data_IF_746387384975
#
_entry.id   IF_746387384975
#
_cell.length_a   1.000
_cell.length_b   1.000
_cell.length_c   1.000
_cell.angle_alpha   90.00
_cell.angle_beta   90.00
_cell.angle_gamma   90.00
#
_symmetry.space_group_name_H-M   'P 1'
#
loop_
_entity.id
_entity.type
_entity.pdbx_description
1 polymer ?
#
# COMPACT_ATOMS: atom_id res chain seq x y z
N UNK A 1 -26.26 -8.25 8.57
CA UNK A 1 -25.88 -7.61 7.35
C UNK A 1 -26.08 -7.11 6.29
N UNK A 2 -25.75 -5.94 5.66
CA UNK A 2 -26.48 -5.82 4.34
C UNK A 2 -25.64 -6.80 3.27
N UNK A 3 -25.86 -6.99 1.97
CA UNK A 3 -24.88 -7.63 0.73
C UNK A 3 -24.67 -6.92 0.33
N UNK A 4 -23.15 -6.84 -0.19
CA UNK A 4 -22.21 -5.95 -0.97
C UNK A 4 -21.30 -5.97 -1.96
N UNK A 5 -21.48 -5.55 -2.81
CA UNK A 5 -20.36 -6.45 -4.20
C UNK A 5 -18.76 -5.57 -3.91
N UNK A 6 -17.56 -6.73 -3.38
CA UNK A 6 -16.70 -6.29 -3.84
C UNK A 6 -16.10 -6.93 -4.97
N UNK A 7 -15.70 -6.03 -6.36
CA UNK A 7 -14.58 -6.56 -7.12
C UNK A 7 -13.56 -7.10 -7.33
N UNK A 8 -13.05 -6.69 -6.07
CA UNK A 8 -11.52 -7.63 -5.82
C UNK A 8 -11.71 -9.10 -5.40
N UNK A 9 -12.95 -9.73 -4.76
CA UNK A 9 -12.92 -10.97 -4.95
C UNK A 9 -14.14 -11.46 -5.71
N UNK A 10 -14.95 -10.57 -6.67
CA UNK A 10 -15.58 -11.34 -8.15
C UNK A 10 -16.96 -11.72 -7.11
N UNK A 11 -17.35 -11.25 -6.31
CA UNK A 11 -18.26 -11.94 -5.33
C UNK A 11 -19.30 -10.90 -4.68
N UNK A 12 -20.21 -10.96 -4.12
CA UNK A 12 -21.15 -10.66 -3.00
C UNK A 12 -20.72 -11.11 -1.91
N UNK A 13 -20.71 -10.07 -0.78
CA UNK A 13 -20.35 -10.71 0.63
C UNK A 13 -21.10 -9.86 1.65
N UNK A 14 -21.02 -10.19 3.10
CA UNK A 14 -21.81 -9.45 4.03
C UNK A 14 -20.82 -8.58 4.55
N UNK A 15 -21.78 -7.50 4.21
CA UNK A 15 -20.77 -6.41 5.78
C UNK A 15 -21.94 -5.09 6.25
N UNK A 16 -21.41 -4.99 7.84
CA UNK A 16 -22.73 -4.59 9.01
C UNK A 16 -23.27 -3.47 8.31
N UNK A 17 -22.95 -2.64 7.64
CA UNK A 17 -23.40 -1.66 6.74
C UNK A 17 -23.75 -1.77 5.43
N UNK A 18 -24.40 -0.49 4.68
CA UNK A 18 -24.75 -0.29 3.54
C UNK A 18 -23.65 0.22 2.57
N UNK A 19 -23.10 -0.47 1.49
CA UNK A 19 -22.26 0.26 0.96
C UNK A 19 -22.04 1.26 0.25
N UNK A 20 -21.51 2.40 0.86
CA UNK A 20 -21.72 3.50 0.11
C UNK A 20 -20.14 4.10 -0.25
N UNK A 21 -20.36 4.07 -1.78
CA UNK A 21 -18.75 4.24 -2.18
C UNK A 21 -18.58 5.86 -2.64
N UNK A 22 -17.77 6.52 -2.03
CA UNK A 22 -17.46 7.53 -2.37
C UNK A 22 -17.22 8.61 -3.81
N UNK A 23 -17.17 9.61 -3.82
CA UNK A 23 -17.21 10.42 -5.30
C UNK A 23 -15.97 10.15 -6.33
N UNK A 24 -14.98 9.98 -5.32
CA UNK A 24 -13.51 9.48 -5.98
C UNK A 24 -13.13 8.66 -4.75
N UNK A 25 -12.34 7.53 -4.97
CA UNK A 25 -11.54 6.66 -4.22
C UNK A 25 -10.13 7.07 -3.95
N UNK A 26 -9.54 7.40 -2.65
CA UNK A 26 -8.02 7.78 -2.33
C UNK A 26 -7.48 6.63 -2.64
N UNK A 27 -6.61 6.90 -3.16
CA UNK A 27 -5.60 5.18 -3.44
C UNK A 27 -4.05 5.50 -3.73
N UNK A 28 -3.54 4.51 -3.04
CA UNK A 28 -1.85 4.21 -3.80
C UNK A 28 -1.46 3.01 -4.60
N UNK A 29 -0.48 3.00 -5.33
CA UNK A 29 0.40 1.85 -5.93
C UNK A 29 1.69 2.22 -5.82
N UNK A 30 2.13 0.83 -4.93
CA UNK A 30 3.39 0.49 -4.62
C UNK A 30 4.18 -0.23 -5.24
N UNK A 31 5.13 0.14 -6.18
CA UNK A 31 6.22 -0.73 -7.08
C UNK A 31 7.25 -1.38 -5.82
N UNK A 32 6.80 -2.55 -5.50
CA UNK A 32 7.75 -3.37 -4.80
C UNK A 32 8.91 -3.71 -5.27
N UNK A 33 9.08 -4.03 -6.69
CA UNK A 33 10.71 -4.27 -7.42
C UNK A 33 11.25 -3.30 -7.39
N UNK A 34 10.86 -1.86 -6.61
CA UNK A 34 11.85 -0.99 -7.06
C UNK A 34 12.10 -0.07 -5.34
N UNK A 35 11.42 -1.30 -4.25
CA UNK A 35 11.62 -0.82 -3.10
C UNK A 35 12.87 -1.16 -2.49
N UNK A 36 13.36 -0.14 -1.58
CA UNK A 36 15.06 -0.47 -1.03
C UNK A 36 14.79 -0.03 0.37
N UNK A 37 14.19 -0.75 1.25
CA UNK A 37 13.53 -0.70 2.76
C UNK A 37 13.91 0.77 3.43
N UNK A 38 14.77 1.76 2.94
CA UNK A 38 15.54 2.91 3.60
C UNK A 38 14.81 3.59 4.38
N UNK A 39 13.24 3.27 5.00
CA UNK A 39 12.49 3.81 6.02
C UNK A 39 11.95 5.45 5.78
N UNK A 40 12.69 6.14 4.78
CA UNK A 40 12.36 7.59 5.00
C UNK A 40 11.07 7.44 4.40
N UNK A 41 9.85 7.30 3.87
CA UNK A 41 8.85 7.21 4.20
C UNK A 41 8.19 7.04 5.17
N UNK A 42 8.88 6.06 6.33
CA UNK A 42 8.19 6.04 7.83
C UNK A 42 8.65 7.09 8.61
N UNK A 43 9.87 7.58 8.66
CA UNK A 43 10.38 8.83 9.00
C UNK A 43 9.45 9.99 8.68
N UNK A 44 9.15 10.30 7.79
CA UNK A 44 8.12 11.41 7.26
C UNK A 44 6.92 11.62 7.81
N UNK A 45 6.67 10.00 7.58
CA UNK A 45 5.08 10.16 8.09
C UNK A 45 5.05 10.61 10.00
N UNK A 46 6.17 10.22 10.78
CA UNK A 46 6.53 9.92 11.91
C UNK A 46 6.39 11.39 12.28
N UNK A 47 7.36 11.93 11.74
CA UNK A 47 7.45 13.22 12.08
C UNK A 47 6.92 14.12 11.95
N UNK A 48 5.88 14.41 10.50
CA UNK A 48 4.81 14.75 10.52
C UNK A 48 3.42 14.86 11.41
N UNK A 49 3.64 13.35 11.77
CA UNK A 49 1.60 13.01 12.39
C UNK A 49 2.07 12.63 13.75
N UNK A 50 3.31 11.95 13.84
CA UNK A 50 3.03 11.36 15.60
C UNK A 50 3.99 11.29 16.41
N UNK A 51 4.73 12.44 16.26
CA UNK A 51 5.66 13.01 17.32
C UNK A 51 5.15 12.94 18.96
N UNK A 52 3.88 13.55 18.92
CA UNK A 52 3.66 13.38 19.90
C UNK A 52 3.37 12.37 21.36
N UNK A 53 3.17 12.78 23.23
CA UNK A 53 3.07 11.77 23.56
C UNK A 53 2.00 10.79 23.55
N UNK A 54 2.49 9.62 23.61
CA UNK A 54 1.86 8.01 23.57
C UNK A 54 1.60 7.91 21.68
N UNK A 55 2.17 8.52 21.03
CA UNK A 55 2.27 8.48 19.86
C UNK A 55 3.83 7.97 19.76
N UNK A 56 4.57 7.52 20.60
CA UNK A 56 5.99 7.08 20.04
C UNK A 56 6.03 5.57 19.31
N UNK A 57 5.03 4.67 19.56
CA UNK A 57 5.22 3.58 19.07
C UNK A 57 4.27 3.25 17.90
N UNK A 58 3.89 4.26 17.38
CA UNK A 58 2.69 4.59 16.32
C UNK A 58 3.20 4.48 14.41
N UNK A 59 3.45 3.56 14.24
CA UNK A 59 4.25 3.87 12.69
C UNK A 59 2.57 3.84 11.95
N UNK A 60 2.34 4.62 11.57
CA UNK A 60 0.66 4.67 10.59
C UNK A 60 1.63 4.49 9.08
N UNK A 61 2.70 4.44 8.78
CA UNK A 61 3.53 4.17 7.45
C UNK A 61 4.78 3.21 8.12
N UNK A 62 4.83 2.10 7.98
CA UNK A 62 5.61 1.39 8.16
C UNK A 62 6.25 0.73 7.05
N UNK A 63 7.80 0.01 6.91
CA UNK A 63 8.41 -1.07 5.94
C UNK A 63 7.98 -2.06 6.60
N UNK A 64 8.15 -3.46 6.04
CA UNK A 64 8.64 -4.92 6.68
C UNK A 64 9.34 -5.49 5.35
N UNK A 65 10.36 -6.09 6.09
CA UNK A 65 10.71 -7.33 5.16
C UNK A 65 10.09 -8.52 5.35
N UNK A 66 9.72 -9.01 4.41
CA UNK A 66 9.00 -10.33 3.94
C UNK A 66 9.61 -11.17 3.42
N UNK A 67 9.92 -12.81 4.15
CA UNK A 67 8.57 -13.22 4.91
C UNK A 67 8.35 -12.76 6.86
N UNK A 68 10.10 -12.30 6.74
CA UNK A 68 9.70 -12.76 8.58
C UNK A 68 9.72 -11.44 9.50
N UNK A 69 9.97 -10.21 8.55
CA UNK A 69 8.94 -9.04 9.41
C UNK A 69 7.97 -8.67 9.49
N UNK A 70 7.45 -7.91 10.61
CA UNK A 70 6.42 -7.93 11.02
C UNK A 70 6.34 -6.51 11.64
N UNK A 71 4.68 -5.92 11.74
CA UNK A 71 4.60 -4.69 12.39
C UNK A 71 2.92 -4.51 12.62
N UNK A 72 2.23 -4.81 13.75
CA UNK A 72 2.97 -5.34 14.92
C UNK A 72 3.21 -6.94 14.71
N UNK A 73 3.51 -7.67 15.31
CA UNK A 73 4.13 -9.15 15.69
C UNK A 73 2.99 -9.55 15.04
N UNK A 74 3.46 -10.24 14.02
CA UNK A 74 2.64 -11.68 13.57
C UNK A 74 1.15 -11.13 12.71
N UNK A 75 1.14 -9.76 12.67
CA UNK A 75 -0.70 -9.39 11.95
C UNK A 75 -1.28 -9.81 11.11
N UNK A 76 -0.76 -10.30 9.93
CA UNK A 76 -0.77 -11.10 8.76
C UNK A 76 -0.96 -12.06 9.12
N UNK A 77 0.03 -12.98 9.49
CA UNK A 77 -0.35 -14.52 9.93
C UNK A 77 -0.89 -14.74 11.40
N UNK A 78 -1.53 -14.09 12.25
CA UNK A 78 -1.93 -14.75 13.32
C UNK A 78 -3.62 -14.65 12.48
N UNK A 79 -4.15 -13.54 11.51
CA UNK A 79 -5.32 -12.85 10.85
C UNK A 79 -5.54 -14.12 9.83
N UNK A 80 -4.20 -14.20 9.10
CA UNK A 80 -4.77 -15.81 8.24
C UNK A 80 -4.92 -17.64 8.87
N UNK A 81 -3.88 -17.53 9.76
CA UNK A 81 -4.34 -18.64 10.80
C UNK A 81 -6.10 -18.82 11.62
N UNK A 82 -6.21 -17.26 11.95
CA UNK A 82 -7.92 -17.14 12.38
C UNK A 82 -8.81 -17.62 11.21
N UNK A 83 -8.58 -17.14 9.91
CA UNK A 83 -8.97 -17.16 8.78
C UNK A 83 -9.42 -18.61 8.43
N UNK A 84 -8.17 -19.44 8.76
CA UNK A 84 -8.34 -20.63 8.57
C UNK A 84 -7.51 -20.97 7.13
N UNK A 85 -7.67 -22.46 6.24
CA UNK A 85 -6.91 -22.46 5.21
C UNK A 85 -7.73 -21.89 4.09
N UNK A 86 -7.64 -21.05 2.91
CA UNK A 86 -8.52 -20.38 1.73
C UNK A 86 -8.02 -20.47 0.83
N UNK A 87 -9.18 -20.76 -0.13
CA UNK A 87 -8.58 -20.96 -1.84
C UNK A 87 -8.81 -19.63 -2.77
N UNK A 88 -7.71 -19.54 -2.99
CA UNK A 88 -7.78 -18.34 -4.00
C UNK A 88 -7.37 -18.43 -5.52
N UNK A 89 -7.62 -19.70 -6.16
CA UNK A 89 -7.00 -19.90 -7.40
C UNK A 89 -7.61 -19.01 -8.77
N UNK A 90 -8.44 -18.07 -8.29
CA UNK A 90 -9.30 -17.71 -10.03
C UNK A 90 -9.71 -16.20 -9.52
N UNK A 91 -10.71 -15.36 -10.34
CA UNK A 91 -11.63 -14.20 -10.54
C UNK A 91 -12.34 -13.92 -8.94
N UNK A 92 -12.76 -15.29 -9.27
CA UNK A 92 -14.04 -15.26 -7.56
C UNK A 92 -13.57 -15.99 -6.65
N UNK A 93 -13.85 -15.43 -5.69
CA UNK A 93 -13.00 -16.04 -4.40
C UNK A 93 -13.95 -16.84 -3.99
N UNK A 94 -13.69 -18.00 -3.00
CA UNK A 94 -15.22 -18.86 -2.67
C UNK A 94 -15.04 -19.23 -1.22
N UNK A 95 -14.30 -18.67 -0.85
CA UNK A 95 -13.67 -18.95 0.74
C UNK A 95 -14.80 -17.67 1.41
N UNK A 96 -13.95 -17.44 2.78
CA UNK A 96 -15.26 -16.82 3.40
C UNK A 96 -14.36 -15.65 3.89
N UNK A 97 -14.69 -14.36 3.85
CA UNK A 97 -14.23 -13.06 4.33
C UNK A 97 -14.15 -12.77 5.74
N UNK A 98 -13.46 -11.58 6.24
CA UNK A 98 -13.41 -11.70 7.51
C UNK A 98 -14.29 -11.29 8.38
N UNK A 99 -15.71 -10.94 7.68
CA UNK A 99 -17.00 -9.92 8.14
C UNK A 99 -17.72 -12.10 8.19
N UNK A 100 -17.43 -12.94 6.88
CA UNK A 100 -17.98 -14.21 7.05
C UNK A 100 -18.00 -15.09 8.08
N UNK A 101 -16.52 -14.97 8.41
CA UNK A 101 -15.82 -15.46 9.48
C UNK A 101 -15.73 -15.61 10.87
N UNK A 102 -16.73 -14.40 11.06
CA UNK A 102 -17.28 -13.87 12.58
C UNK A 102 -17.24 -14.74 13.27
N UNK A 103 -16.71 -14.68 14.54
CA UNK A 103 -17.27 -15.72 16.07
C UNK A 103 -18.83 -14.57 16.11
N UNK A 104 -19.81 -15.68 17.05
CA UNK A 104 -21.24 -14.96 17.44
C UNK A 104 -20.77 -14.08 18.31
N UNK A 105 -21.30 -12.80 18.48
CA UNK A 105 -21.31 -11.39 18.93
C UNK A 105 -20.12 -10.83 18.45
N UNK A 106 -19.36 -11.14 17.79
CA UNK A 106 -18.46 -9.76 17.11
C UNK A 106 -18.91 -9.69 15.57
N UNK A 107 -18.40 -8.56 15.01
CA UNK A 107 -18.62 -7.92 13.84
C UNK A 107 -17.90 -7.94 13.05
N UNK A 108 -16.40 -8.27 12.61
CA UNK A 108 -15.61 -8.79 12.08
C UNK A 108 -13.96 -9.60 13.06
N UNK A 109 -13.27 -10.60 12.19
CA UNK A 109 -12.87 -11.86 12.59
C UNK A 109 -11.51 -10.53 12.74
N UNK A 110 -10.94 -10.88 14.02
CA UNK A 110 -9.88 -9.69 14.46
C UNK A 110 -9.52 -10.13 15.90
N UNK A 111 -8.21 -9.43 16.06
CA UNK A 111 -7.48 -9.89 17.57
C UNK A 111 -6.94 -8.42 18.02
N UNK A 112 -6.99 -7.99 19.17
CA UNK A 112 -6.30 -6.88 19.94
C UNK A 112 -4.57 -7.25 20.45
N UNK A 113 -3.80 -6.64 19.46
CA UNK A 113 -2.48 -6.63 19.62
C UNK A 113 -1.87 -6.58 20.86
N UNK A 114 -0.97 -7.17 21.90
CA UNK A 114 -0.53 -6.58 23.02
C UNK A 114 0.59 -5.95 22.92
N UNK A 115 1.38 -4.83 23.93
CA UNK A 115 1.83 -4.41 23.98
C UNK A 115 3.28 -4.20 23.46
N UNK A 116 3.84 -6.21 23.22
CA UNK A 116 4.85 -6.74 22.77
C UNK A 116 5.09 -6.49 22.00
N UNK A 117 3.97 -6.92 20.96
CA UNK A 117 3.61 -6.91 19.52
C UNK A 117 4.24 -5.53 18.97
N UNK A 118 4.45 -4.10 19.81
CA UNK A 118 4.74 -3.01 18.90
C UNK A 118 5.97 -2.80 19.37
N UNK A 119 6.57 -3.96 20.49
CA UNK A 119 8.17 -3.78 21.23
C UNK A 119 9.39 -2.82 20.23
N UNK A 120 8.88 -3.67 18.90
CA UNK A 120 10.20 -3.74 17.88
C UNK A 120 9.98 -3.39 16.31
N UNK A 121 9.26 -2.17 16.26
CA UNK A 121 9.16 -1.80 14.74
C UNK A 121 10.49 -2.15 14.25
N UNK A 122 10.20 -2.88 12.79
CA UNK A 122 10.70 -3.31 11.82
C UNK A 122 12.34 -4.51 12.11
N UNK A 123 11.35 -5.52 13.21
CA UNK A 123 11.70 -6.71 13.73
C UNK A 123 11.61 -7.63 12.14
N UNK A 124 13.19 -8.29 11.77
CA UNK A 124 13.19 -9.74 11.12
C UNK A 124 13.68 -8.40 9.57
N UNK A 125 13.79 -7.46 9.94
CA UNK A 125 14.79 -6.71 8.97
C UNK A 125 15.90 -7.43 8.02
N UNK A 126 16.04 -7.14 7.00
CA UNK A 126 17.16 -7.91 6.36
C UNK A 126 17.65 -9.60 6.36
N UNK A 127 16.16 -10.37 7.51
CA UNK A 127 15.88 -11.44 7.86
C UNK A 127 15.77 -12.66 6.52
N UNK A 128 16.79 -13.52 6.42
CA UNK A 128 16.11 -14.42 5.39
C UNK A 128 15.84 -15.88 5.45
N UNK A 129 15.68 -16.07 7.21
CA UNK A 129 15.71 -17.35 7.48
C UNK A 129 17.16 -17.87 8.69
N UNK A 130 17.08 -18.10 9.68
CA UNK A 130 17.99 -19.79 10.43
C UNK A 130 19.57 -18.91 11.02
N UNK A 131 19.95 -19.54 11.86
CA UNK A 131 21.29 -19.61 12.10
C UNK A 131 22.08 -20.58 11.07
N UNK A 132 22.62 -19.26 10.38
CA UNK A 132 23.48 -20.16 9.37
C UNK A 132 24.70 -21.55 10.55
N UNK A 133 24.54 -22.42 9.94
CA UNK A 133 25.48 -23.67 10.50
C UNK A 133 26.91 -23.10 9.64
N UNK A 134 28.33 -23.47 10.63
CA UNK A 134 29.09 -23.65 10.43
C UNK A 134 29.69 -24.84 9.23
N UNK A 135 30.21 -23.72 8.14
CA UNK A 135 30.36 -23.97 6.83
C UNK A 135 29.17 -24.02 6.09
N UNK A 136 28.35 -23.33 6.07
CA UNK A 136 26.93 -22.52 5.10
C UNK A 136 27.96 -22.47 3.95
N UNK A 137 27.12 -22.23 2.96
CA UNK A 137 27.62 -21.96 1.74
C UNK A 137 26.74 -21.59 0.67
N UNK A 138 26.55 -20.46 -0.21
CA UNK A 138 25.52 -20.15 -0.67
C UNK A 138 25.79 -21.57 -1.84
N UNK A 139 24.73 -22.01 -1.93
CA UNK A 139 24.11 -23.19 -3.24
C UNK A 139 23.34 -22.20 -4.34
N UNK A 140 24.22 -22.10 -5.36
CA UNK A 140 23.35 -21.48 -6.51
C UNK A 140 22.13 -22.45 -7.35
N UNK A 141 21.00 -22.58 -7.68
CA UNK A 141 20.31 -21.12 -7.50
C UNK A 141 20.02 -21.53 -6.03
N UNK A 142 19.95 -20.02 -5.24
CA UNK A 142 19.33 -20.52 -3.56
C UNK A 142 18.36 -19.86 -3.06
N UNK A 143 17.58 -20.70 -2.07
CA UNK A 143 16.03 -20.05 -1.92
C UNK A 143 15.83 -18.90 -0.97
N UNK A 144 16.72 -18.54 -0.80
CA UNK A 144 16.57 -17.26 -0.11
C UNK A 144 16.01 -16.25 -1.00
N UNK A 145 14.80 -15.42 -0.80
CA UNK A 145 14.47 -14.11 -0.95
C UNK A 145 13.87 -13.45 -0.18
N UNK A 146 13.90 -12.40 -0.06
CA UNK A 146 13.33 -11.33 0.24
C UNK A 146 12.47 -10.24 -0.40
N UNK A 147 11.91 -9.55 -0.05
CA UNK A 147 11.29 -7.95 -0.22
C UNK A 147 10.48 -7.43 0.15
N UNK A 148 10.61 -6.09 0.02
CA UNK A 148 9.99 -4.77 1.23
C UNK A 148 8.96 -4.72 1.22
N UNK A 149 7.95 -4.63 2.24
CA UNK A 149 6.28 -4.48 2.35
C UNK A 149 6.38 -2.78 3.09
N UNK A 150 6.28 -1.65 2.40
CA UNK A 150 6.02 -0.35 2.79
C UNK A 150 4.43 -0.65 3.03
N UNK A 151 3.55 -0.42 4.42
CA UNK A 151 2.28 -0.66 4.56
C UNK A 151 1.49 0.94 5.29
N UNK A 152 0.91 1.26 4.95
CA UNK A 152 -0.25 2.43 5.28
C UNK A 152 -1.44 1.40 6.08
N UNK A 153 -2.45 2.79 6.46
CA UNK A 153 -4.06 2.40 6.28
C UNK A 153 -4.57 2.30 4.38
N UNK A 154 -5.13 1.28 4.39
CA UNK A 154 -5.55 1.13 2.88
C UNK A 154 -6.69 2.21 2.28
N UNK A 155 -7.31 2.42 3.83
CA UNK A 155 -8.92 3.46 3.36
C UNK A 155 -9.98 2.85 2.77
N UNK A 156 -10.30 1.14 3.00
CA UNK A 156 -10.92 0.33 2.73
C UNK A 156 -11.92 1.14 2.22
N UNK A 157 -13.22 0.32 1.01
CA UNK A 157 -14.24 0.55 0.72
C UNK A 157 -15.13 -0.23 1.76
N UNK A 158 -14.68 -1.51 2.16
CA UNK A 158 -15.75 -1.83 3.28
C UNK A 158 -14.92 -1.79 4.43
N UNK A 159 -14.55 -0.67 5.22
CA UNK A 159 -13.91 -0.55 6.53
C UNK A 159 -14.25 -1.64 7.56
N UNK A 160 -13.11 -2.37 8.05
CA UNK A 160 -13.38 -3.17 9.15
C UNK A 160 -13.51 -2.49 10.39
N UNK A 161 -12.73 -1.38 10.53
CA UNK A 161 -12.63 -0.45 11.52
C UNK A 161 -13.75 0.58 11.79
N UNK A 162 -14.38 0.54 10.83
CA UNK A 162 -15.61 1.44 10.53
C UNK A 162 -16.80 0.40 11.37
N UNK A 163 -17.02 -0.46 11.18
CA UNK A 163 -17.58 -1.84 11.21
C UNK A 163 -17.60 -2.26 12.68
N UNK A 164 -16.22 -1.83 13.29
CA UNK A 164 -16.12 -2.57 14.33
C UNK A 164 -16.10 -1.46 15.87
N UNK A 165 -15.88 -0.08 15.43
CA UNK A 165 -16.50 1.09 16.45
C UNK A 165 -17.89 1.27 16.97
N UNK A 166 -17.87 0.68 17.84
CA UNK A 166 -19.54 0.91 18.44
C UNK A 166 -20.13 2.31 18.80
N UNK A 167 -18.99 3.30 18.90
CA UNK A 167 -19.00 4.99 18.95
C UNK A 167 -19.56 5.17 17.52
N UNK A 168 -19.06 4.64 16.40
CA UNK A 168 -18.95 5.13 15.19
C UNK A 168 -18.51 6.70 15.26
N UNK A 169 -17.25 6.33 16.07
CA UNK A 169 -16.20 7.77 15.87
C UNK A 169 -15.72 7.58 14.66
N UNK A 170 -15.27 6.36 13.56
CA UNK A 170 -14.64 6.30 12.66
C UNK A 170 -15.78 6.62 11.06
N UNK A 171 -15.64 7.23 10.10
CA UNK A 171 -16.14 7.56 8.93
C UNK A 171 -15.31 7.75 7.57
N UNK A 172 -15.97 7.18 6.84
CA UNK A 172 -15.59 7.92 5.70
C UNK A 172 -15.67 8.50 4.27
N UNK A 173 -15.48 9.82 4.28
CA UNK A 173 -15.45 10.91 3.57
C UNK A 173 -16.18 10.52 2.53
N UNK A 174 -17.53 11.38 2.07
CA UNK A 174 -18.17 11.03 0.69
C UNK A 174 -17.18 11.25 -0.64
N UNK A 175 -16.22 12.75 -0.56
CA UNK A 175 -15.67 13.64 -1.19
C UNK A 175 -14.14 12.46 -1.81
N UNK A 176 -13.54 11.83 -0.72
CA UNK A 176 -12.74 11.10 -1.58
C UNK A 176 -11.97 10.18 -0.92
N UNK A 177 -12.96 9.48 0.10
CA UNK A 177 -12.55 8.20 0.50
C UNK A 177 -11.81 7.82 1.62
N UNK A 178 -11.26 8.56 1.99
CA UNK A 178 -10.30 8.87 3.27
C UNK A 178 -11.06 8.75 4.29
N UNK A 179 -10.44 7.01 5.26
CA UNK A 179 -11.24 6.99 6.20
C UNK A 179 -10.32 8.12 7.47
N UNK A 180 -11.39 8.60 8.41
CA UNK A 180 -10.76 9.34 9.29
C UNK A 180 -11.65 8.74 10.63
N UNK A 181 -11.25 8.95 12.15
CA UNK A 181 -11.52 8.58 13.14
C UNK A 181 -11.66 9.99 14.15
N UNK A 182 -12.84 10.33 14.44
CA UNK A 182 -13.67 11.48 15.29
C UNK A 182 -12.32 11.37 16.32
N UNK A 183 -11.39 12.13 16.69
CA UNK A 183 -10.68 12.17 17.95
C UNK A 183 -11.98 12.61 19.43
N UNK A 184 -12.86 13.73 18.88
CA UNK A 184 -13.69 14.24 20.01
C UNK A 184 -14.96 13.11 20.11
N UNK A 185 -14.98 12.30 19.23
CA UNK A 185 -15.92 11.44 19.43
C UNK A 185 -15.59 9.71 20.30
N UNK A 186 -14.22 9.72 19.71
CA UNK A 186 -13.72 8.47 20.23
C UNK A 186 -13.27 8.09 21.74
N UNK A 187 -13.99 7.33 22.50
CA UNK A 187 -13.56 6.79 24.03
C UNK A 187 -12.90 5.48 23.93
N UNK A 188 -11.91 5.40 23.09
CA UNK A 188 -11.18 4.53 23.51
C UNK A 188 -11.15 2.75 23.57
N UNK A 189 -12.32 2.42 23.40
CA UNK A 189 -13.40 0.89 23.04
C UNK A 189 -11.98 -0.06 22.64
N UNK A 190 -11.06 0.46 21.52
CA UNK A 190 -9.90 -0.53 20.67
C UNK A 190 -10.31 -1.26 20.02
N UNK A 191 -11.79 -1.47 19.92
CA UNK A 191 -12.62 -2.62 18.80
C UNK A 191 -11.95 -2.32 17.42
N UNK A 192 -11.85 -1.09 16.89
CA UNK A 192 -11.24 -0.59 15.58
C UNK A 192 -9.71 -1.14 15.68
N UNK A 193 -8.93 -0.94 16.45
CA UNK A 193 -7.25 -2.08 16.69
C UNK A 193 -7.60 -3.24 16.30
N UNK A 194 -8.51 -3.53 16.87
CA UNK A 194 -9.07 -5.32 16.93
C UNK A 194 -9.57 -5.87 15.77
N UNK A 195 -10.42 -5.32 15.35
CA UNK A 195 -11.22 -5.54 13.91
C UNK A 195 -10.10 -5.20 12.85
N UNK A 196 -9.52 -4.23 12.50
CA UNK A 196 -8.56 -3.49 11.57
C UNK A 196 -7.48 -5.04 11.52
N UNK A 197 -7.87 -5.77 10.32
CA UNK A 197 -7.13 -6.96 9.99
C UNK A 197 -5.29 -6.12 9.39
N UNK A 198 -5.24 -5.29 8.74
CA UNK A 198 -3.78 -4.52 8.87
C UNK A 198 -3.45 -3.91 10.03
N UNK A 199 -3.85 -3.94 10.83
CA UNK A 199 -3.49 -3.33 12.36
C UNK A 199 -2.94 -1.95 12.27
N UNK A 200 -3.78 -0.96 11.83
CA UNK A 200 -3.71 0.54 11.35
C UNK A 200 -4.07 1.45 11.40
N UNK A 201 -5.05 0.98 13.32
CA UNK A 201 -5.52 1.57 13.89
C UNK A 201 -4.49 1.23 15.26
N UNK A 202 -4.64 2.31 15.92
CA UNK A 202 -3.46 2.71 17.13
C UNK A 202 -4.17 3.27 18.36
N UNK A 203 -3.89 2.75 19.45
CA UNK A 203 -4.61 3.28 20.34
C UNK A 203 -3.48 4.22 21.44
N UNK A 204 -3.86 5.40 21.60
CA UNK A 204 -2.84 6.55 22.43
C UNK A 204 -3.28 6.21 24.01
N UNK A 205 -2.40 5.44 24.41
CA UNK A 205 -2.61 4.97 26.13
C UNK A 205 -2.85 6.54 26.71
N UNK A 206 -1.98 8.02 26.61
CA UNK A 206 -2.09 9.08 27.15
C UNK A 206 -3.33 9.94 26.70
N UNK A 207 -3.56 9.97 25.53
CA UNK A 207 -4.88 10.62 25.06
C UNK A 207 -6.57 9.69 25.33
N UNK A 208 -6.37 8.29 25.61
CA UNK A 208 -7.07 7.12 25.54
C UNK A 208 -8.16 7.15 24.49
N UNK A 209 -7.48 7.86 23.73
CA UNK A 209 -8.35 7.66 21.74
C UNK A 209 -7.70 6.78 20.77
N UNK A 210 -7.93 6.63 19.93
CA UNK A 210 -7.70 5.54 18.77
C UNK A 210 -7.01 6.38 17.55
N UNK A 211 -5.99 6.35 16.92
CA UNK A 211 -5.37 6.88 16.16
C UNK A 211 -4.94 6.48 14.72
N UNK A 212 -4.78 6.76 13.86
CA UNK A 212 -5.06 5.94 12.91
C UNK A 212 -4.59 6.99 11.28
N UNK A 213 -3.39 6.61 10.23
CA UNK A 213 -3.27 7.15 9.03
C UNK A 213 -4.06 8.00 8.95
N UNK A 214 -4.15 9.77 8.26
CA UNK A 214 -5.59 10.21 7.81
C UNK A 214 -5.20 10.52 6.49
N UNK A 215 -4.45 9.97 5.43
CA UNK A 215 -4.29 9.72 4.13
C UNK A 215 -3.58 11.44 3.61
N UNK A 216 -2.88 11.75 4.54
CA UNK A 216 -2.28 13.24 4.84
C UNK A 216 -3.94 14.09 4.41
N UNK A 217 -4.80 14.09 4.65
CA UNK A 217 -6.17 15.06 3.84
C UNK A 217 -5.66 16.47 3.96
N UNK A 218 -5.06 16.80 4.62
CA UNK A 218 -4.81 18.38 4.69
C UNK A 218 -3.96 18.62 3.20
N UNK A 219 -2.94 17.77 2.95
CA UNK A 219 -2.30 18.04 1.77
C UNK A 219 -2.88 17.66 0.53
N UNK A 220 -3.86 16.11 0.19
CA UNK A 220 -4.79 15.66 -0.43
C UNK A 220 -5.86 17.05 -0.87
N UNK A 221 -6.31 17.60 -0.06
CA UNK A 221 -7.17 18.82 -0.25
C UNK A 221 -7.34 20.36 -0.72
N UNK A 222 -5.23 19.80 -0.98
CA UNK A 222 -4.87 21.61 -1.73
C UNK A 222 -4.10 20.72 -3.21
N UNK A 223 -4.48 19.54 -3.83
CA UNK A 223 -4.30 18.61 -4.71
C UNK A 223 -2.53 18.16 -4.79
N UNK A 224 -1.99 18.57 -3.39
CA UNK A 224 -0.93 17.77 -2.79
C UNK A 224 -0.66 15.94 -2.85
N UNK A 225 0.17 15.31 -2.64
CA UNK A 225 0.69 14.01 -2.69
C UNK A 225 0.77 13.53 -0.83
N UNK A 226 1.30 13.14 -0.18
CA UNK A 226 0.78 12.70 0.66
C UNK A 226 2.50 12.37 1.11
N UNK A 227 2.69 12.98 2.54
CA UNK A 227 4.15 12.73 2.91
C UNK A 227 5.27 11.78 3.00
N UNK A 228 4.79 10.35 2.64
CA UNK A 228 5.11 9.41 2.91
C UNK A 228 5.15 9.10 1.34
N UNK A 229 4.22 9.56 -0.09
CA UNK A 229 4.62 9.46 -1.38
C UNK A 229 5.74 10.14 -1.84
N UNK A 230 5.79 11.90 -1.47
CA UNK A 230 6.82 12.30 -1.66
C UNK A 230 8.47 12.47 -1.09
N UNK A 231 8.19 11.79 0.21
CA UNK A 231 9.73 11.98 0.84
C UNK A 231 9.92 10.43 0.52
N UNK A 232 9.87 9.35 -1.14
CA UNK A 232 9.83 7.94 -1.31
C UNK A 232 11.09 8.37 -2.18
N UNK A 233 12.41 8.26 -1.58
CA UNK A 233 13.99 8.04 -2.02
C UNK A 233 13.50 6.70 -3.50
N UNK A 234 13.10 5.77 -3.58
CA UNK A 234 12.98 4.97 -4.50
C UNK A 234 11.66 4.86 -5.29
N UNK A 235 11.50 5.96 -5.21
CA UNK A 235 9.98 6.67 -5.84
C UNK A 235 9.21 5.41 -6.67
N UNK A 236 8.80 4.78 -5.45
CA UNK A 236 7.53 3.30 -5.37
C UNK A 236 6.03 3.74 -5.47
N UNK A 237 5.91 5.28 -4.89
CA UNK A 237 4.42 5.56 -4.27
C UNK A 237 3.90 6.35 -5.72
N UNK A 238 3.18 5.74 -5.73
CA UNK A 238 2.12 6.77 -7.12
C UNK A 238 0.65 7.08 -6.37
N UNK A 239 0.59 8.22 -6.25
CA UNK A 239 -0.61 8.26 -4.83
C UNK A 239 -1.73 8.91 -6.11
N UNK A 240 -3.15 8.69 -5.59
CA UNK A 240 -4.52 9.92 -6.28
C UNK A 240 -5.56 9.20 -6.18
N UNK A 241 -6.46 9.30 -7.13
CA UNK A 241 -7.99 8.91 -6.48
C UNK A 241 -8.27 7.92 -7.79
N UNK A 242 -8.88 6.82 -7.28
CA UNK A 242 -9.95 5.86 -8.33
C UNK A 242 -10.68 6.16 -8.32
N UNK A 243 -11.22 5.86 -9.85
CA UNK A 243 -12.23 6.32 -10.63
C UNK A 243 -13.42 4.49 -10.38
N UNK A 244 -14.07 4.69 -11.58
CA UNK A 244 -15.06 3.30 -11.33
C UNK A 244 -14.57 2.17 -11.85
N UNK A 245 -14.59 1.07 -10.80
CA UNK A 245 -13.79 -0.52 -11.52
C UNK A 245 -14.60 -0.98 -13.25
N UNK A 246 -15.69 -0.19 -12.68
CA UNK A 246 -16.59 -0.80 -14.16
C UNK A 246 -16.67 -0.08 -15.50
N UNK A 247 -16.31 1.25 -14.97
CA UNK A 247 -16.07 2.26 -16.39
C UNK A 247 -14.52 3.08 -15.95
N UNK A 248 -13.15 2.27 -15.74
CA UNK A 248 -11.88 2.93 -15.85
C UNK A 248 -11.59 3.87 -16.54
N UNK A 249 -10.76 4.77 -16.13
CA UNK A 249 -10.55 6.22 -17.33
C UNK A 249 -9.29 5.56 -17.62
N UNK A 250 -8.81 5.24 -18.53
CA UNK A 250 -7.41 4.56 -19.04
C UNK A 250 -6.55 5.94 -19.09
N UNK A 251 -6.79 7.45 -19.14
CA UNK A 251 -5.99 8.71 -18.79
C UNK A 251 -5.73 8.47 -17.57
N UNK A 252 -6.46 8.08 -16.50
CA UNK A 252 -5.84 8.48 -15.00
C UNK A 252 -5.19 6.97 -14.64
N UNK A 253 -3.86 7.49 -14.36
CA UNK A 253 -2.76 6.57 -13.65
C UNK A 253 -2.81 5.44 -12.82
N UNK A 254 -3.71 6.16 -12.26
CA UNK A 254 -4.34 4.33 -11.13
C UNK A 254 -5.10 3.73 -11.77
N UNK A 255 -6.22 4.27 -12.08
CA UNK A 255 -7.29 3.29 -13.18
C UNK A 255 -6.39 2.44 -14.12
N UNK A 256 -5.53 3.25 -15.04
CA UNK A 256 -4.53 2.57 -15.80
C UNK A 256 -3.73 1.12 -14.99
N UNK A 257 -3.29 1.44 -13.92
CA UNK A 257 -2.26 0.22 -13.27
C UNK A 257 -3.14 -0.68 -13.20
N UNK A 258 -4.67 -0.30 -11.87
CA UNK A 258 -5.50 -1.50 -11.01
C UNK A 258 -6.37 -1.88 -11.53
N UNK A 259 -6.89 -0.84 -13.08
CA UNK A 259 -8.38 -1.74 -13.63
C UNK A 259 -7.99 -1.95 -14.61
N UNK A 260 -7.39 -1.35 -15.58
CA UNK A 260 -6.89 -1.68 -16.88
C UNK A 260 -6.22 -2.63 -17.11
N UNK A 261 -5.02 -2.65 -16.85
CA UNK A 261 -4.06 -3.34 -16.99
C UNK A 261 -3.69 -4.35 -15.76
N UNK A 262 -4.29 -4.37 -14.78
CA UNK A 262 -4.40 -5.17 -13.82
C UNK A 262 -2.91 -5.55 -13.17
N UNK A 263 -1.89 -4.66 -13.19
CA UNK A 263 -0.19 -4.95 -12.92
C UNK A 263 -0.15 -4.49 -11.20
N UNK A 264 -0.91 -3.52 -10.52
CA UNK A 264 -1.32 -3.29 -9.05
C UNK A 264 -2.18 -4.11 -8.53
N UNK A 265 -1.80 -4.97 -7.63
CA UNK A 265 -2.67 -6.07 -7.03
C UNK A 265 -2.74 -5.37 -5.51
N UNK A 266 -4.56 -5.99 -5.19
CA UNK A 266 -4.98 -5.59 -3.64
C UNK A 266 -3.89 -6.36 -2.97
N UNK A 267 -3.91 -5.89 -1.25
CA UNK A 267 -3.31 -6.78 -0.39
C UNK A 267 -3.89 -7.20 0.65
N UNK A 268 -4.26 -8.87 0.43
CA UNK A 268 -5.04 -9.52 0.70
C UNK A 268 -6.57 -9.42 0.80
N UNK A 269 -6.97 -9.64 -0.40
CA UNK A 269 -7.75 -9.51 -0.91
C UNK A 269 -9.19 -9.85 -0.65
N UNK A 270 -8.75 -11.14 -0.04
CA UNK A 270 -9.67 -12.33 0.69
C UNK A 270 -10.05 -12.12 1.89
N UNK A 271 -9.71 -10.94 2.63
CA UNK A 271 -10.44 -10.26 3.63
C UNK A 271 -11.37 -9.72 3.86
N UNK A 272 -11.97 -9.21 2.68
CA UNK A 272 -13.25 -8.81 2.38
C UNK A 272 -13.32 -6.90 2.73
N UNK A 273 -12.20 -6.80 2.58
CA UNK A 273 -12.23 -4.88 3.06
C UNK A 273 -12.13 -4.24 1.42
N UNK A 274 -11.85 -4.66 0.42
CA UNK A 274 -11.74 -4.11 -0.55
C UNK A 274 -10.80 -2.62 -0.32
N UNK A 275 -9.24 -3.44 0.60
CA UNK A 275 -8.54 -2.02 0.45
C UNK A 275 -8.04 -1.67 -0.84
N UNK A 276 -7.47 -0.03 -1.01
CA UNK A 276 -7.39 1.41 -1.90
C UNK A 276 -5.95 1.19 -2.04
N UNK A 277 -4.90 0.43 -1.30
CA UNK A 277 -3.67 0.41 -1.43
C UNK A 277 -3.13 -1.17 -2.15
N UNK A 278 -2.81 -0.73 -3.02
CA UNK A 278 -2.49 -1.50 -4.44
C UNK A 278 -0.78 -1.84 -4.11
N UNK A 279 -0.16 -3.21 -4.83
CA UNK A 279 1.19 -3.53 -5.02
C UNK A 279 1.50 -4.01 -6.78
N UNK A 280 3.02 -3.78 -7.14
CA UNK A 280 3.58 -4.32 -8.45
C UNK A 280 3.72 -5.60 -7.49
N UNK A 281 3.65 -6.89 -7.77
CA UNK A 281 4.46 -7.81 -7.34
C UNK A 281 5.80 -7.66 -7.76
N UNK A 282 7.03 -8.32 -6.32
CA UNK A 282 7.98 -8.22 -7.01
C UNK A 282 8.18 -9.67 -7.71
N UNK A 283 8.87 -9.16 -8.59
CA UNK A 283 9.05 -10.64 -9.84
C UNK A 283 10.15 -11.43 -9.55
N UNK A 284 11.16 -11.43 -8.58
CA UNK A 284 12.03 -12.00 -7.80
C UNK A 284 11.58 -13.17 -6.55
N UNK A 285 10.47 -12.95 -6.14
CA UNK A 285 10.16 -13.65 -4.93
C UNK A 285 8.76 -14.72 -5.85
N UNK A 286 8.93 -16.03 -4.82
CA UNK A 286 8.51 -17.28 -5.66
C UNK A 286 6.49 -16.76 -5.80
N UNK A 287 6.03 -17.25 -6.70
CA UNK A 287 4.89 -16.69 -6.91
C UNK A 287 3.44 -17.38 -6.09
N UNK A 288 3.84 -18.57 -5.75
CA UNK A 288 3.15 -18.78 -4.00
C UNK A 288 3.01 -18.56 -3.37
N UNK A 289 4.13 -17.58 -2.87
CA UNK A 289 4.00 -17.11 -1.89
C UNK A 289 3.54 -15.38 -2.23
N UNK A 290 3.45 -15.21 -2.96
CA UNK A 290 2.73 -13.86 -3.38
C UNK A 290 1.52 -14.16 -3.91
N UNK A 291 0.94 -14.96 -4.34
CA UNK A 291 -0.43 -15.43 -4.68
C UNK A 291 -1.09 -15.02 -3.14
N UNK A 292 -1.13 -16.07 -2.34
CA UNK A 292 -1.67 -15.71 -0.70
C UNK A 292 -1.49 -14.22 -0.27
N UNK A 293 -1.10 -13.06 -0.73
CA UNK A 293 -0.72 -11.85 -0.23
C UNK A 293 -1.52 -11.01 -1.41
N UNK A 294 -1.32 -11.15 -2.97
CA UNK A 294 -2.05 -10.57 -3.51
C UNK A 294 -3.23 -10.99 -4.64
N UNK A 295 -3.54 -12.50 -4.37
CA UNK A 295 -4.47 -12.67 -5.63
C UNK A 295 -3.86 -13.63 -6.60
N UNK A 296 -5.03 -14.52 -7.15
CA UNK A 296 -5.04 -14.83 -8.51
C UNK A 296 -4.41 -13.92 -9.85
N UNK A 297 -4.13 -12.96 -9.42
CA UNK A 297 -3.23 -11.92 -11.08
C UNK A 297 -1.96 -11.88 -10.73
N UNK A 298 -1.59 -12.46 -9.95
CA UNK A 298 0.39 -12.48 -9.62
C UNK A 298 1.14 -12.63 -10.77
N UNK A 299 0.52 -14.17 -11.67
CA UNK A 299 1.12 -14.55 -12.71
C UNK A 299 1.27 -13.51 -13.06
N UNK A 300 0.31 -13.36 -14.22
CA UNK A 300 -0.17 -12.07 -15.38
C UNK A 300 0.52 -10.88 -14.69
N UNK A 301 0.70 -10.27 -13.67
CA UNK A 301 1.03 -8.91 -13.34
C UNK A 301 2.86 -8.85 -13.25
N UNK A 302 3.45 -9.97 -12.66
CA UNK A 302 4.75 -10.78 -13.06
C UNK A 302 5.08 -10.36 -14.50
N UNK A 303 4.47 -11.46 -15.21
CA UNK A 303 4.78 -11.37 -16.98
C UNK A 303 4.91 -9.89 -17.52
N UNK A 304 3.53 -9.20 -16.99
CA UNK A 304 3.60 -7.65 -17.42
C UNK A 304 4.88 -7.27 -17.07
N UNK A 305 4.86 -6.96 -15.99
CA UNK A 305 6.49 -6.28 -15.44
C UNK A 305 7.44 -6.52 -15.98
N UNK A 306 7.79 -7.82 -16.74
CA UNK A 306 9.34 -8.77 -17.21
C UNK A 306 8.96 -7.69 -18.67
N UNK A 307 7.74 -7.48 -19.30
CA UNK A 307 7.16 -7.05 -20.32
C UNK A 307 7.24 -5.42 -20.75
N UNK A 308 7.64 -4.42 -19.53
CA UNK A 308 7.23 -3.09 -19.66
C UNK A 308 7.88 -2.34 -20.95
N UNK A 309 8.83 -2.66 -20.91
CA UNK A 309 10.04 -2.13 -22.37
C UNK A 309 9.10 -2.14 -23.25
N UNK A 310 8.36 -2.86 -24.01
CA UNK A 310 7.65 -3.15 -25.15
C UNK A 310 6.44 -2.53 -25.20
N UNK A 311 5.87 -1.79 -24.10
CA UNK A 311 4.79 -1.16 -23.41
C UNK A 311 4.76 0.45 -23.45
N UNK A 312 4.90 1.55 -23.78
CA UNK A 312 5.20 3.01 -23.67
C UNK A 312 4.00 3.89 -22.93
N UNK A 313 3.25 3.14 -23.17
CA UNK A 313 1.84 3.69 -22.07
C UNK A 313 2.17 3.26 -20.73
N UNK A 314 2.48 1.99 -20.27
CA UNK A 314 2.63 1.28 -19.24
C UNK A 314 3.98 1.73 -18.53
N UNK A 315 5.34 1.87 -19.27
CA UNK A 315 6.48 2.35 -19.07
C UNK A 315 6.36 4.05 -18.30
N UNK A 316 5.56 4.65 -19.30
CA UNK A 316 4.85 6.09 -19.16
C UNK A 316 4.58 6.30 -17.57
N UNK A 317 3.55 5.18 -17.35
CA UNK A 317 2.70 5.54 -15.78
C UNK A 317 3.61 5.42 -14.96
N UNK A 318 4.90 4.41 -15.32
CA UNK A 318 5.46 4.05 -14.05
C UNK A 318 6.49 4.92 -13.78
N UNK A 319 6.98 5.60 -14.94
CA UNK A 319 8.33 6.62 -15.14
C UNK A 319 7.31 8.13 -14.07
N UNK A 320 6.05 8.17 -14.15
CA UNK A 320 5.39 9.26 -13.49
C UNK A 320 5.88 8.89 -11.56
N UNK A 321 6.13 7.72 -11.24
CA UNK A 321 6.01 7.98 -9.77
C UNK A 321 7.61 8.59 -9.11
N UNK A 322 7.01 9.02 -8.22
CA UNK A 322 7.98 10.05 -7.59
C UNK A 322 8.61 11.43 -8.72
N UNK A 323 8.07 11.48 -9.51
CA UNK A 323 8.29 13.07 -10.52
C UNK A 323 7.66 14.19 -10.29
N UNK A 324 6.50 14.44 -9.00
CA UNK A 324 6.27 15.58 -8.87
C UNK A 324 5.75 15.56 -7.47
N UNK A 325 5.34 16.24 -6.92
CA UNK A 325 4.92 16.56 -5.45
C UNK A 325 3.36 16.36 -5.76
N UNK A 326 2.71 16.79 -6.83
CA UNK A 326 1.00 17.24 -6.69
C UNK A 326 0.60 15.50 -7.34
N UNK A 327 -0.65 15.28 -6.78
CA UNK A 327 -1.10 14.54 -7.45
C UNK A 327 -1.61 14.34 -8.86
N UNK A 328 -1.62 13.39 -9.78
CA UNK A 328 -1.45 13.45 -10.90
C UNK A 328 -3.05 12.84 -11.43
N UNK A 329 -3.42 13.77 -11.75
CA UNK A 329 -5.23 13.40 -11.98
C UNK A 329 -5.41 12.49 -13.10
N UNK A 330 -4.83 13.08 -14.93
CA UNK A 330 -4.40 12.61 -15.72
C UNK A 330 -3.27 12.27 -16.51
N UNK A 331 -2.67 11.28 -17.07
CA UNK A 331 -1.73 11.15 -17.72
C UNK A 331 -1.32 10.96 -19.18
N UNK A 332 -0.05 11.03 -20.32
CA UNK A 332 -0.50 10.62 -21.75
C UNK A 332 0.93 10.51 -21.64
N UNK A 333 0.90 9.29 -23.17
CA UNK A 333 2.71 9.33 -23.69
C UNK A 333 2.55 10.31 -24.92
N UNK A 334 3.79 11.14 -25.11
CA UNK A 334 3.99 11.90 -26.16
C UNK A 334 5.34 11.68 -27.04
N UNK A 335 5.35 10.58 -27.73
CA UNK A 335 7.00 10.37 -28.41
C UNK A 335 7.60 9.81 -27.12
N UNK A 336 8.20 10.01 -26.44
CA UNK A 336 9.36 9.71 -25.43
C UNK A 336 9.42 9.89 -24.29
N UNK A 337 8.00 10.50 -24.55
CA UNK A 337 7.95 11.13 -22.50
C UNK A 337 6.36 11.09 -22.36
N UNK A 338 6.53 10.47 -20.60
CA UNK A 338 5.12 10.78 -20.37
C UNK A 338 4.59 12.17 -19.58
N UNK A 339 4.10 12.45 -20.01
CA UNK A 339 3.19 13.59 -19.32
C UNK A 339 1.84 13.54 -18.14
N UNK A 340 2.44 14.05 -17.21
CA UNK A 340 0.90 13.97 -16.02
C UNK A 340 0.62 15.63 -15.58
N UNK A 341 -0.82 15.14 -15.83
CA UNK A 341 -1.46 16.21 -15.60
C UNK A 341 -2.60 16.89 -14.29
N UNK A 342 -2.58 17.80 -14.01
CA UNK A 342 -3.95 18.07 -12.53
C UNK A 342 -5.29 18.24 -12.83
N UNK A 343 -6.05 18.26 -12.11
CA UNK A 343 -7.62 18.33 -12.11
C UNK A 343 -7.89 19.07 -13.38
N UNK A 344 -7.64 20.13 -13.63
CA UNK A 344 -7.63 21.30 -14.72
C UNK A 344 -7.29 21.23 -15.57
N UNK A 345 -6.28 19.93 -16.12
CA UNK A 345 -5.93 19.69 -17.12
C UNK A 345 -4.62 20.59 -17.61
N UNK A 346 -4.05 21.08 -16.30
CA UNK A 346 -2.59 21.86 -16.98
C UNK A 346 -1.33 20.71 -16.28
N UNK A 347 -0.53 20.94 -17.36
CA UNK A 347 0.70 19.94 -17.39
C UNK A 347 1.36 20.34 -15.93
N UNK A 348 1.65 19.34 -14.81
CA UNK A 348 2.36 19.32 -13.51
C UNK A 348 3.59 18.55 -13.43
N UNK A 349 4.35 17.92 -15.19
CA UNK A 349 5.05 17.16 -14.94
C UNK A 349 5.04 16.27 -16.43
N UNK A 350 6.57 16.64 -16.98
CA UNK A 350 7.04 15.72 -17.60
C UNK A 350 8.27 15.03 -17.74
N UNK A 351 8.67 13.78 -18.03
CA UNK A 351 9.68 12.79 -17.80
C UNK A 351 10.22 12.23 -18.74
N UNK A 352 11.08 11.52 -19.40
CA UNK A 352 11.17 11.02 -20.58
C UNK A 352 11.09 9.29 -20.20
N UNK A 353 10.67 8.88 -20.94
CA UNK A 353 10.71 7.28 -20.42
C UNK A 353 12.03 6.58 -20.51
N UNK A 354 12.74 7.22 -21.61
CA UNK A 354 14.39 6.94 -21.06
C UNK A 354 15.20 7.93 -20.30
N UNK A 355 16.10 7.89 -19.25
CA UNK A 355 17.14 8.14 -18.73
C UNK A 355 18.01 8.98 -19.89
N UNK A 356 18.32 9.92 -19.96
CA UNK A 356 19.53 10.08 -21.11
C UNK A 356 20.57 9.68 -20.61
N UNK A 357 21.09 9.02 -21.35
CA UNK A 357 22.40 8.99 -20.74
C UNK A 357 23.73 10.42 -20.80
N UNK A 358 24.29 10.73 -19.51
CA UNK A 358 25.19 11.53 -20.26
C UNK A 358 26.61 11.21 -19.79
N UNK A 359 27.46 11.12 -20.62
CA UNK A 359 28.71 11.01 -20.28
C UNK A 359 29.76 12.28 -20.27
N UNK A 360 30.43 12.06 -19.06
CA UNK A 360 31.12 13.02 -18.72
C UNK A 360 32.83 13.34 -18.83
N UNK A 361 33.19 14.04 -19.44
CA UNK A 361 34.77 14.12 -19.49
C UNK A 361 35.43 13.91 -18.28
N UNK A 362 35.96 13.47 -18.20
CA UNK A 362 37.43 12.70 -16.82
C UNK A 362 37.60 14.04 -16.49
N UNK A 363 38.21 14.90 -16.85
CA UNK A 363 38.39 16.06 -16.93
C UNK A 363 37.43 17.26 -17.00
N UNK A 364 37.16 18.52 -16.21
CA UNK A 364 36.48 19.26 -16.32
C UNK A 364 37.08 21.04 -16.23
N UNK A 365 37.02 20.78 -17.72
CA UNK A 365 37.91 22.22 -18.20
C UNK A 365 37.28 23.82 -17.00
N UNK A 366 36.03 23.86 -17.22
CA UNK A 366 34.90 24.72 -16.55
C UNK A 366 35.88 25.16 -14.95
N UNK A 367 35.99 24.22 -14.00
CA UNK A 367 36.48 23.81 -12.45
C UNK A 367 38.05 23.56 -12.71
N UNK A 368 38.62 23.61 -13.67
CA UNK A 368 40.02 22.77 -13.81
C UNK A 368 40.48 21.65 -12.58
N UNK A 369 39.35 20.93 -12.77
CA UNK A 369 39.07 19.76 -11.76
C UNK A 369 39.05 17.80 -12.08
N UNK A 370 39.39 17.47 -12.02
CA UNK A 370 39.39 15.79 -12.29
C UNK A 370 37.75 15.34 -11.47
N UNK A 371 37.03 14.87 -12.24
CA UNK A 371 36.20 14.27 -11.76
C UNK A 371 36.23 12.92 -10.95
N UNK A 372 36.29 12.72 -9.90
CA UNK A 372 36.45 11.28 -9.12
C UNK A 372 34.96 10.42 -8.73
N UNK A 373 34.94 9.46 -9.42
CA UNK A 373 33.50 8.82 -9.70
C UNK A 373 32.82 9.03 -10.90
N UNK A 374 33.16 8.98 -11.89
CA UNK A 374 32.39 9.26 -12.96
C UNK A 374 31.78 7.56 -13.24
N UNK A 375 30.77 7.27 -13.18
CA UNK A 375 30.04 6.34 -13.39
C UNK A 375 28.88 6.43 -14.87
#
# INVERSE_FOLDING_TARGET
>A
MAKVYNWQIGREMDYPFEGHRPQKQFAMVFDTNKCIACQTCTVACKTTWTPGRGQEYMYWNNVETKPYGYYPLGWDVRILEALGVQDMNGPVYQGKTLFEATPTGEVVLGFLPEDIDYAHPNIGEDDCAGTMAQGAHLTLPHMQWMFYLPRICNHCTYPACLASCPRQSIYKRPEDGIVLLDQSRCRGYRECVRGCPYKKTYFNAVTRVSEKCIGCYPAVEQGRQTQCTIACIGKIRLQGFLGKHDAPDEDNPLDYLVFVRKLALPLYPQFGLEPNTYYIPPVHVPPEFLRQMFGWGVDEAIALYRRIKDDKKLLGALTLFGSTPHIIHYFRVDGDHAIGYDAAQREIVRVPLREPVVVREAYDAQYEAYRTNIT
#
